data_IF_833073830749
#
_entry.id   IF_833073830749
#
_cell.length_a   1.000
_cell.length_b   1.000
_cell.length_c   1.000
_cell.angle_alpha   90.00
_cell.angle_beta   90.00
_cell.angle_gamma   90.00
#
_symmetry.space_group_name_H-M   'P 1'
#
loop_
_entity.id
_entity.type
_entity.pdbx_description
1 polymer ?
#
# COMPACT_ATOMS: atom_id res chain seq x y z
N UNK A 1 52.45 -15.96 -48.50
CA UNK A 1 51.79 -16.56 -46.83
C UNK A 1 51.79 -15.24 -45.60
N UNK A 2 52.19 -13.84 -46.11
CA UNK A 2 51.77 -13.07 -45.18
C UNK A 2 50.54 -12.14 -45.05
N UNK A 3 49.33 -12.41 -46.13
CA UNK A 3 47.78 -12.40 -46.06
C UNK A 3 46.93 -13.18 -45.19
N UNK A 4 47.32 -14.60 -45.26
CA UNK A 4 46.66 -15.50 -44.69
C UNK A 4 46.30 -14.96 -42.79
N UNK A 5 47.83 -14.77 -42.60
CA UNK A 5 47.84 -14.30 -41.13
C UNK A 5 47.15 -13.14 -40.45
N UNK A 6 47.05 -12.14 -41.71
CA UNK A 6 45.98 -10.50 -40.89
C UNK A 6 44.66 -11.30 -41.40
N UNK A 7 44.08 -12.25 -42.29
CA UNK A 7 42.60 -12.65 -41.71
C UNK A 7 42.77 -13.60 -40.71
N UNK A 8 43.54 -13.94 -40.67
CA UNK A 8 42.94 -14.78 -39.04
C UNK A 8 42.80 -13.99 -38.20
N UNK A 9 43.28 -13.16 -37.76
CA UNK A 9 43.31 -12.18 -36.51
C UNK A 9 42.11 -11.32 -36.59
N UNK A 10 41.76 -11.20 -37.78
CA UNK A 10 40.29 -10.27 -37.88
C UNK A 10 39.82 -11.20 -37.66
N UNK A 11 39.38 -12.29 -37.85
CA UNK A 11 38.30 -13.25 -37.83
C UNK A 11 38.63 -13.37 -36.47
N UNK A 12 39.24 -13.79 -35.28
CA UNK A 12 39.68 -13.80 -34.63
C UNK A 12 39.18 -12.84 -33.48
N UNK A 13 38.82 -12.11 -33.74
CA UNK A 13 38.71 -10.49 -33.08
C UNK A 13 37.27 -10.50 -33.26
N UNK A 14 36.91 -10.48 -33.90
CA UNK A 14 34.69 -10.28 -34.88
C UNK A 14 34.33 -11.30 -34.30
N UNK A 15 34.91 -12.66 -34.09
CA UNK A 15 34.68 -14.07 -33.01
C UNK A 15 34.56 -13.53 -31.56
N UNK A 16 35.80 -12.54 -31.13
CA UNK A 16 35.70 -11.76 -29.73
C UNK A 16 34.36 -11.04 -29.11
N UNK A 17 34.49 -10.25 -30.21
CA UNK A 17 33.55 -9.31 -30.18
C UNK A 17 31.85 -9.90 -30.73
N UNK A 18 31.63 -11.07 -30.84
CA UNK A 18 30.48 -11.90 -31.23
C UNK A 18 30.03 -12.09 -29.55
N UNK A 19 31.10 -13.41 -29.24
CA UNK A 19 31.01 -13.21 -27.48
C UNK A 19 30.75 -12.55 -26.16
N UNK A 20 30.98 -11.23 -26.40
CA UNK A 20 30.59 -10.13 -25.74
C UNK A 20 29.86 -9.32 -25.51
N UNK A 21 28.62 -9.81 -26.52
CA UNK A 21 27.10 -9.37 -26.88
C UNK A 21 26.59 -9.97 -25.92
N UNK A 22 26.22 -11.12 -25.25
CA UNK A 22 25.72 -12.08 -24.48
C UNK A 22 25.05 -10.96 -23.06
N UNK A 23 25.28 -9.88 -22.95
CA UNK A 23 24.79 -9.20 -21.67
C UNK A 23 23.09 -9.61 -21.72
N UNK A 24 23.28 -11.01 -20.65
CA UNK A 24 22.01 -10.79 -20.35
C UNK A 24 21.50 -9.66 -19.39
N UNK A 25 20.85 -9.20 -20.09
CA UNK A 25 20.00 -7.74 -18.99
C UNK A 25 19.12 -8.63 -18.74
N UNK A 26 19.84 -9.16 -17.21
CA UNK A 26 18.26 -9.83 -16.60
C UNK A 26 17.81 -8.43 -15.88
N UNK A 27 16.07 -8.83 -16.68
CA UNK A 27 15.35 -7.37 -16.58
C UNK A 27 15.26 -7.86 -15.31
N UNK A 28 15.94 -6.77 -14.11
CA UNK A 28 15.32 -6.49 -13.06
C UNK A 28 13.86 -6.60 -12.89
N UNK A 29 13.19 -7.70 -13.18
CA UNK A 29 11.79 -7.34 -12.66
C UNK A 29 11.95 -7.30 -11.43
N UNK A 30 11.82 -5.87 -10.77
CA UNK A 30 11.31 -4.96 -9.84
C UNK A 30 9.36 -6.10 -9.16
N UNK A 31 10.07 -7.16 -8.42
CA UNK A 31 8.76 -7.29 -7.73
C UNK A 31 8.37 -6.47 -7.21
N UNK A 32 6.99 -5.68 -7.58
CA UNK A 32 6.33 -5.15 -6.69
C UNK A 32 5.95 -4.96 -5.40
N UNK A 33 6.67 -5.22 -4.58
CA UNK A 33 6.53 -6.08 -3.28
C UNK A 33 5.31 -5.09 -3.00
N UNK A 34 4.47 -5.89 -2.23
CA UNK A 34 3.20 -4.99 -1.75
C UNK A 34 3.20 -4.41 -1.07
N UNK A 35 3.00 -2.87 -1.04
CA UNK A 35 3.88 -2.32 -0.61
C UNK A 35 2.71 -2.14 1.32
N UNK A 36 3.00 -2.63 2.45
CA UNK A 36 2.11 -2.27 3.08
C UNK A 36 2.03 -1.18 4.44
N UNK A 37 1.44 -0.48 4.69
CA UNK A 37 1.48 0.19 5.56
C UNK A 37 1.30 0.25 7.32
N UNK A 38 1.51 0.98 8.02
CA UNK A 38 0.65 1.11 9.18
C UNK A 38 -0.26 2.15 9.64
N UNK A 39 -0.76 2.16 10.47
CA UNK A 39 -1.68 3.64 10.89
C UNK A 39 -1.27 3.40 12.67
N UNK A 40 -0.99 4.15 13.57
CA UNK A 40 -0.33 4.39 14.68
C UNK A 40 -1.67 5.48 15.16
N UNK A 41 -2.26 5.01 16.39
CA UNK A 41 -3.17 5.92 16.95
C UNK A 41 -2.71 5.82 18.34
N UNK A 42 -2.60 7.42 18.78
CA UNK A 42 -2.66 7.91 20.27
C UNK A 42 -3.82 8.30 20.92
N UNK A 43 -4.65 8.15 21.46
CA UNK A 43 -5.49 8.77 22.45
C UNK A 43 -5.59 8.88 23.50
N UNK A 44 -5.90 10.61 23.55
CA UNK A 44 -5.32 11.53 24.48
C UNK A 44 -6.85 11.92 24.89
N UNK A 45 -7.21 12.31 25.92
CA UNK A 45 -8.58 13.45 26.35
C UNK A 45 -7.74 14.24 27.67
N UNK A 46 -8.50 15.32 27.72
CA UNK A 46 -7.97 16.52 29.03
C UNK A 46 -9.64 16.33 29.98
N UNK A 47 -9.06 16.25 30.88
CA UNK A 47 -10.14 16.58 32.26
C UNK A 47 -10.57 17.95 32.53
N UNK A 48 -11.54 18.04 33.38
CA UNK A 48 -11.77 19.11 33.81
C UNK A 48 -10.43 20.40 34.27
N UNK A 49 -9.69 19.69 34.49
CA UNK A 49 -8.14 20.88 35.23
C UNK A 49 -7.36 20.70 34.05
N UNK A 50 -8.18 20.93 32.79
CA UNK A 50 -7.43 21.13 31.21
C UNK A 50 -6.04 20.00 31.38
N UNK A 51 -5.96 18.82 32.10
CA UNK A 51 -4.71 17.76 32.22
C UNK A 51 -5.16 17.15 31.45
N UNK A 52 -4.11 15.82 30.63
CA UNK A 52 -3.71 15.44 29.93
C UNK A 52 -3.91 13.86 30.15
N UNK A 53 -5.11 13.37 29.55
CA UNK A 53 -5.44 11.98 30.45
C UNK A 53 -5.26 10.54 29.15
N UNK A 54 -5.21 9.87 29.43
CA UNK A 54 -4.67 8.90 29.29
C UNK A 54 -6.23 8.16 28.81
N UNK A 55 -6.64 7.83 27.59
CA UNK A 55 -7.48 6.26 27.38
C UNK A 55 -7.19 5.40 27.27
N UNK A 56 -7.26 4.43 27.61
CA UNK A 56 -6.84 3.28 27.30
C UNK A 56 -8.51 2.36 27.37
N UNK A 57 -8.24 1.26 27.01
CA UNK A 57 -9.22 0.44 26.44
C UNK A 57 -10.18 1.38 25.41
N UNK A 58 -9.78 1.35 25.04
CA UNK A 58 -10.73 2.62 23.34
C UNK A 58 -10.62 2.03 22.53
N UNK A 59 -11.56 1.34 21.65
CA UNK A 59 -11.81 0.33 20.37
C UNK A 59 -12.04 1.29 19.60
N UNK A 60 -10.95 1.08 18.67
CA UNK A 60 -11.03 1.77 17.00
C UNK A 60 -11.27 0.47 16.25
N UNK A 61 -11.81 0.73 15.14
CA UNK A 61 -11.86 0.15 14.04
C UNK A 61 -11.75 0.66 12.63
N UNK A 62 -11.12 -0.05 12.05
CA UNK A 62 -10.80 0.47 10.50
C UNK A 62 -11.26 -0.86 9.31
N UNK A 63 -11.89 0.25 8.11
CA UNK A 63 -12.28 -0.36 7.23
C UNK A 63 -11.84 -0.38 5.83
N UNK A 64 -10.78 -1.19 5.47
CA UNK A 64 -10.03 -1.38 4.05
C UNK A 64 -11.30 -1.10 3.28
N UNK A 65 -11.51 0.25 2.16
CA UNK A 65 -12.39 0.45 1.48
C UNK A 65 -12.52 0.02 0.05
N UNK A 66 -11.18 0.55 -0.24
CA UNK A 66 -10.02 -0.02 -2.27
C UNK A 66 -9.21 -0.56 -1.37
N UNK A 67 -8.23 -1.48 -2.39
CA UNK A 67 -6.85 -1.33 -2.23
C UNK A 67 -5.88 -1.66 -3.99
N UNK A 68 -4.89 -1.15 -3.69
CA UNK A 68 -4.22 -0.62 -4.65
C UNK A 68 -4.18 -2.74 -5.40
N UNK A 69 -4.08 -3.16 -6.40
CA UNK A 69 -3.46 -3.93 -7.90
C UNK A 69 -3.30 -3.54 -8.73
N UNK A 70 -2.45 -4.17 -9.73
CA UNK A 70 -1.79 -3.84 -10.57
C UNK A 70 -1.73 -1.55 -11.25
N UNK A 71 -1.75 -1.30 -10.27
CA UNK A 71 -2.08 0.45 -10.11
C UNK A 71 -3.03 0.81 -10.34
N UNK A 72 -4.19 -0.05 -10.15
CA UNK A 72 -5.50 0.59 -9.95
C UNK A 72 -6.06 0.06 -8.85
N UNK A 73 -7.43 1.33 -8.22
CA UNK A 73 -8.07 0.97 -6.71
C UNK A 73 -8.99 0.09 -7.08
N UNK A 74 -8.84 -1.30 -6.46
CA UNK A 74 -10.09 -1.84 -6.36
C UNK A 74 -10.83 -1.99 -5.37
N UNK A 75 -12.18 -1.87 -5.23
CA UNK A 75 -13.29 -2.25 -4.03
C UNK A 75 -13.35 -3.38 -3.16
N UNK A 76 -13.26 -3.32 -1.83
CA UNK A 76 -13.12 -4.05 -1.00
C UNK A 76 -14.26 -4.84 -0.29
N UNK A 77 -14.60 -5.75 0.46
CA UNK A 77 -15.83 -6.27 0.92
C UNK A 77 -16.55 -5.71 0.43
N UNK A 78 -17.13 -5.68 -0.58
CA UNK A 78 -18.51 -5.62 -0.99
C UNK A 78 -19.04 -3.93 -0.94
N UNK A 79 -18.02 -3.21 -0.41
CA UNK A 79 -18.21 -1.72 -0.59
C UNK A 79 -18.52 -1.07 -2.15
N UNK A 80 -18.53 -1.83 -2.99
CA UNK A 80 -18.42 -1.36 -4.32
C UNK A 80 -19.93 -1.03 -4.46
N UNK A 81 -21.31 -1.84 -3.93
CA UNK A 81 -22.44 -1.59 -3.62
C UNK A 81 -22.96 -0.85 -3.07
N UNK A 82 -21.81 -0.08 -2.00
CA UNK A 82 -22.26 0.88 -1.78
C UNK A 82 -22.51 2.13 -2.65
N UNK A 83 -22.47 2.43 -3.70
CA UNK A 83 -22.64 3.51 -4.77
C UNK A 83 -21.76 4.72 -4.07
N UNK A 84 -21.14 4.23 -3.42
CA UNK A 84 -20.80 5.97 -3.11
C UNK A 84 -19.32 6.07 -3.75
N UNK A 85 -19.58 7.72 -4.44
CA UNK A 85 -18.05 8.16 -5.12
C UNK A 85 -17.14 8.26 -3.97
N UNK A 86 -15.66 7.92 -4.35
CA UNK A 86 -14.70 8.31 -3.64
C UNK A 86 -13.82 9.75 -4.57
N UNK A 87 -14.26 10.08 -5.57
CA UNK A 87 -13.58 11.32 -6.30
C UNK A 87 -13.46 12.56 -5.99
N UNK A 88 -14.13 12.66 -5.37
CA UNK A 88 -14.05 14.26 -4.46
C UNK A 88 -13.30 14.05 -3.02
N UNK A 89 -12.10 15.06 -3.38
CA UNK A 89 -11.26 14.91 -2.24
C UNK A 89 -11.36 15.77 -1.33
N UNK A 90 -12.25 16.63 -1.44
CA UNK A 90 -12.17 17.51 -0.42
C UNK A 90 -12.16 17.10 1.29
N UNK A 91 -12.27 18.22 2.13
CA UNK A 91 -12.49 17.34 3.77
C UNK A 91 -13.96 17.36 3.66
N UNK A 92 -14.75 17.98 3.21
CA UNK A 92 -16.24 17.74 3.28
C UNK A 92 -16.88 16.82 2.93
N UNK A 93 -16.10 15.89 1.62
CA UNK A 93 -16.36 14.81 0.96
C UNK A 93 -16.12 14.03 1.54
N UNK A 94 -14.74 13.72 2.26
CA UNK A 94 -14.31 12.68 2.53
C UNK A 94 -15.22 12.65 4.47
N UNK A 95 -15.34 13.55 4.99
CA UNK A 95 -15.95 13.70 6.42
C UNK A 95 -17.52 12.46 5.54
N UNK A 96 -18.25 12.74 4.64
CA UNK A 96 -19.51 13.00 4.18
C UNK A 96 -19.52 11.38 3.93
N UNK A 97 -18.60 11.10 2.97
CA UNK A 97 -17.66 9.84 2.26
C UNK A 97 -17.83 8.83 3.50
N UNK A 98 -16.95 9.14 4.55
CA UNK A 98 -16.60 8.52 6.00
C UNK A 98 -17.73 8.02 6.46
N UNK A 99 -18.94 8.70 6.73
CA UNK A 99 -20.01 8.38 7.36
C UNK A 99 -20.75 7.19 6.42
N UNK A 100 -21.04 7.58 5.03
CA UNK A 100 -21.98 6.87 4.97
C UNK A 100 -21.27 5.45 4.60
N UNK A 101 -20.19 5.25 3.90
CA UNK A 101 -19.56 4.38 4.51
C UNK A 101 -19.71 3.48 5.71
N UNK A 102 -19.35 4.05 6.56
CA UNK A 102 -19.60 3.56 8.23
C UNK A 102 -21.28 2.95 8.26
N UNK A 103 -22.06 3.32 7.95
CA UNK A 103 -23.64 3.19 7.88
C UNK A 103 -23.80 2.00 6.92
N UNK A 104 -23.31 1.64 5.42
CA UNK A 104 -23.22 0.82 5.08
C UNK A 104 -22.61 -0.71 5.43
N UNK A 105 -21.43 -0.35 5.86
CA UNK A 105 -20.59 -1.19 6.46
C UNK A 105 -21.75 -2.20 7.60
N UNK A 106 -22.05 -0.95 8.76
CA UNK A 106 -23.33 -1.70 9.90
C UNK A 106 -24.62 -2.05 9.42
N UNK A 107 -24.99 -2.05 8.41
CA UNK A 107 -26.15 -2.25 7.38
C UNK A 107 -26.03 -3.79 6.81
N UNK A 108 -24.75 -3.70 6.28
CA UNK A 108 -24.32 -4.96 5.64
C UNK A 108 -23.49 -5.97 6.46
N UNK A 109 -23.48 -5.95 7.74
CA UNK A 109 -22.87 -6.70 8.88
C UNK A 109 -21.29 -6.52 8.04
N UNK A 110 -20.51 -5.64 7.52
CA UNK A 110 -19.12 -5.79 7.04
C UNK A 110 -18.14 -5.48 8.22
N UNK A 111 -17.28 -6.16 8.44
CA UNK A 111 -16.58 -6.11 9.81
C UNK A 111 -15.40 -5.84 9.31
N UNK A 112 -14.93 -4.06 10.68
CA UNK A 112 -13.49 -3.98 10.30
C UNK A 112 -12.18 -4.75 10.95
N UNK A 113 -11.43 -3.97 10.99
CA UNK A 113 -10.20 -4.62 12.09
C UNK A 113 -10.59 -3.58 13.08
N UNK A 114 -10.17 -4.94 14.19
CA UNK A 114 -10.26 -3.80 15.60
C UNK A 114 -9.14 -4.04 16.27
N UNK A 115 -9.07 -2.98 16.95
CA UNK A 115 -7.77 -2.74 17.97
C UNK A 115 -8.10 -2.18 18.99
N UNK A 116 -7.50 -2.46 20.38
CA UNK A 116 -7.91 -1.26 22.00
C UNK A 116 -6.56 -0.83 22.09
N UNK A 117 -6.76 0.30 22.57
CA UNK A 117 -5.40 1.39 23.37
C UNK A 117 -5.22 0.44 24.43
N UNK A 118 -3.86 0.24 24.75
CA UNK A 118 -2.89 -0.12 25.42
C UNK A 118 -2.90 0.90 26.72
N UNK A 119 -2.26 0.42 27.93
CA UNK A 119 -2.24 1.74 29.08
C UNK A 119 -1.75 2.69 28.63
N UNK A 120 -0.37 3.05 27.66
CA UNK A 120 -0.11 4.17 27.62
C UNK A 120 -1.62 5.23 25.94
N UNK A 121 -2.82 4.68 26.40
CA UNK A 121 -3.32 5.02 25.35
C UNK A 121 -3.22 5.08 23.70
N UNK A 122 -2.12 3.66 23.20
CA UNK A 122 -1.86 3.28 22.07
C UNK A 122 -2.65 2.64 21.54
N UNK A 123 -2.60 2.40 20.53
CA UNK A 123 -2.69 1.20 19.12
C UNK A 123 -2.57 1.24 18.15
N UNK A 124 -1.92 -0.06 17.28
CA UNK A 124 -1.85 0.39 15.94
C UNK A 124 -2.76 -0.94 14.88
N UNK A 125 -2.19 -0.41 13.60
CA UNK A 125 -3.07 -1.42 12.68
C UNK A 125 -1.75 -1.52 11.65
N UNK A 126 -1.44 -3.17 11.44
CA UNK A 126 0.22 -2.94 10.68
C UNK A 126 -0.03 -3.82 9.54
N UNK A 127 0.67 -4.14 8.70
CA UNK A 127 0.57 -4.70 7.65
C UNK A 127 -0.94 -4.41 6.72
N UNK A 128 -1.40 -3.28 6.85
CA UNK A 128 -1.91 -2.59 5.69
C UNK A 128 -1.33 -2.78 4.31
N UNK A 129 -2.34 -3.04 3.54
CA UNK A 129 -2.37 -2.94 2.32
C UNK A 129 -2.35 -1.23 1.56
N UNK A 130 -1.78 -1.21 0.20
CA UNK A 130 -1.61 0.09 0.09
C UNK A 130 -3.73 0.51 -0.31
N UNK A 131 -3.86 1.35 -0.25
CA UNK A 131 -5.02 1.66 -0.39
C UNK A 131 -5.91 2.65 0.16
N UNK A 132 -7.34 2.81 -0.06
CA UNK A 132 -8.43 3.83 0.87
C UNK A 132 -8.86 3.07 2.26
#
# INVERSE_FOLDING_TARGET
MRKKIRSIHIILFVMLFLVGSFIDISTIHAEAGSRTGSIQIVYKGRNSSDKEVILSGAKFSIFPIQYMKNGELVWENGFIDSGISLQDTSAEAREKQAKQLFAFAKENDISGLMQETDSSGRTSFGELDEGI
#
